data_IF_354145605827
#
_entry.id   IF_354145605827
#
_cell.length_a   1.000
_cell.length_b   1.000
_cell.length_c   1.000
_cell.angle_alpha   90.00
_cell.angle_beta   90.00
_cell.angle_gamma   90.00
#
_symmetry.space_group_name_H-M   'P 1'
#
loop_
_entity.id
_entity.type
_entity.pdbx_description
1 polymer ?
#
# COMPACT_ATOMS: atom_id res chain seq x y z
N UNK A 1 -26.84 33.59 -10.33
CA UNK A 1 -25.65 32.45 -10.69
C UNK A 1 -24.78 33.57 -11.36
N UNK A 2 -25.19 34.33 -12.73
CA UNK A 2 -24.11 34.30 -13.45
C UNK A 2 -22.43 35.31 -13.17
N UNK A 3 -23.24 36.25 -11.95
CA UNK A 3 -22.10 37.59 -11.37
C UNK A 3 -21.15 36.46 -10.55
N UNK A 4 -21.53 35.31 -9.46
CA UNK A 4 -20.65 34.50 -8.84
C UNK A 4 -19.32 33.92 -9.72
N UNK A 5 -20.15 33.23 -10.80
CA UNK A 5 -19.21 32.50 -11.61
C UNK A 5 -18.32 33.20 -12.19
N UNK A 6 -18.67 34.83 -12.30
CA UNK A 6 -17.63 35.87 -13.30
C UNK A 6 -16.68 36.40 -11.97
N UNK A 7 -17.17 36.50 -10.69
CA UNK A 7 -16.15 36.73 -9.71
C UNK A 7 -14.90 35.43 -8.92
N UNK A 8 -15.80 34.34 -9.21
CA UNK A 8 -14.97 32.70 -9.60
C UNK A 8 -14.04 33.10 -10.16
N UNK A 9 -14.02 33.17 -11.44
CA UNK A 9 -13.18 33.13 -12.62
C UNK A 9 -12.30 34.31 -12.67
N UNK A 10 -12.67 35.38 -11.80
CA UNK A 10 -11.33 36.98 -12.24
C UNK A 10 -10.68 36.80 -11.03
N UNK A 11 -10.79 35.35 -10.11
CA UNK A 11 -9.68 35.21 -8.31
C UNK A 11 -8.75 34.16 -9.18
N UNK A 12 -7.77 35.25 -9.25
CA UNK A 12 -6.58 34.02 -9.65
C UNK A 12 -6.28 32.98 -8.19
N UNK A 13 -6.50 33.52 -7.31
CA UNK A 13 -6.04 33.05 -5.99
C UNK A 13 -6.92 30.87 -5.71
N UNK A 14 -8.57 31.66 -6.35
CA UNK A 14 -9.30 30.54 -6.00
C UNK A 14 -8.88 29.60 -7.42
N UNK A 15 -8.93 29.85 -8.27
CA UNK A 15 -8.34 29.39 -10.08
C UNK A 15 -6.79 28.43 -9.52
N UNK A 16 -6.19 29.05 -8.81
CA UNK A 16 -4.87 28.61 -8.57
C UNK A 16 -5.47 27.60 -7.43
N UNK A 17 -5.85 27.30 -6.49
CA UNK A 17 -6.25 26.38 -5.09
C UNK A 17 -7.16 25.15 -6.11
N UNK A 18 -7.94 25.24 -7.13
CA UNK A 18 -8.74 24.62 -7.64
C UNK A 18 -7.34 23.69 -8.17
N UNK A 19 -7.15 24.03 -9.05
CA UNK A 19 -5.96 23.42 -10.13
C UNK A 19 -4.69 22.78 -9.24
N UNK A 20 -4.13 23.15 -8.15
CA UNK A 20 -3.45 22.44 -7.09
C UNK A 20 -4.44 21.42 -6.32
N UNK A 21 -5.34 21.28 -6.14
CA UNK A 21 -6.49 20.28 -5.89
C UNK A 21 -6.58 19.17 -7.30
N UNK A 22 -6.87 19.86 -8.22
CA UNK A 22 -7.02 18.78 -9.35
C UNK A 22 -5.70 17.62 -9.28
N UNK A 23 -4.49 18.63 -9.39
CA UNK A 23 -3.19 18.08 -9.55
C UNK A 23 -3.29 17.48 -8.29
N UNK A 24 -3.11 17.41 -7.04
CA UNK A 24 -3.29 16.80 -5.73
C UNK A 24 -3.61 15.23 -6.31
N UNK A 25 -5.37 15.40 -6.58
CA UNK A 25 -5.88 14.40 -6.59
C UNK A 25 -5.65 13.47 -7.82
N UNK A 26 -5.47 13.64 -8.76
CA UNK A 26 -4.37 12.58 -10.24
C UNK A 26 -3.12 12.08 -9.51
N UNK A 27 -2.22 12.59 -9.08
CA UNK A 27 -1.74 12.60 -8.13
C UNK A 27 -1.81 11.28 -7.00
N UNK A 28 -2.69 11.55 -6.43
CA UNK A 28 -3.23 10.43 -5.36
C UNK A 28 -3.70 9.46 -6.34
N UNK A 29 -4.23 9.43 -6.93
CA UNK A 29 -5.10 8.32 -7.89
C UNK A 29 -3.86 7.64 -8.70
N UNK A 30 -2.77 8.21 -8.81
CA UNK A 30 -1.21 7.39 -9.74
C UNK A 30 -0.73 6.55 -8.40
N UNK A 31 -0.57 7.60 -7.31
CA UNK A 31 0.00 6.62 -5.81
C UNK A 31 -0.75 5.42 -5.50
N UNK A 32 -2.00 5.36 -5.77
CA UNK A 32 -2.64 4.52 -5.13
C UNK A 32 -3.04 3.49 -6.42
N UNK A 33 -2.48 3.65 -7.27
CA UNK A 33 -2.12 2.10 -8.91
C UNK A 33 -1.59 1.31 -7.96
N UNK A 34 -1.97 -0.02 -8.03
CA UNK A 34 -1.64 -0.96 -7.41
C UNK A 34 -0.81 -1.90 -8.40
N UNK A 35 0.27 -2.45 -8.67
CA UNK A 35 0.59 -3.46 -9.68
C UNK A 35 0.63 -4.80 -9.11
N UNK A 36 0.14 -5.86 -9.28
CA UNK A 36 -0.27 -6.93 -8.36
C UNK A 36 0.26 -8.14 -9.33
N UNK A 37 0.85 -8.99 -8.73
CA UNK A 37 1.77 -10.36 -8.52
C UNK A 37 3.39 -9.82 -8.83
N UNK A 38 3.63 -9.44 -7.41
CA UNK A 38 5.32 -9.87 -7.25
C UNK A 38 5.00 -10.72 -6.58
N UNK A 39 5.84 -11.67 -7.09
CA UNK A 39 5.80 -13.59 -6.92
C UNK A 39 7.25 -13.81 -6.42
N UNK A 40 7.69 -14.06 -5.35
CA UNK A 40 8.90 -14.89 -5.17
C UNK A 40 8.38 -16.20 -4.80
N UNK A 41 9.50 -17.19 -5.24
CA UNK A 41 9.17 -19.12 -5.15
C UNK A 41 10.73 -18.96 -4.68
N UNK A 42 11.12 -20.31 -3.49
CA UNK A 42 11.81 -20.74 -3.42
C UNK A 42 12.11 -22.10 -3.14
N UNK A 43 11.97 -23.14 -3.34
CA UNK A 43 12.36 -24.62 -3.58
C UNK A 43 13.47 -25.00 -2.93
N UNK A 44 13.52 -26.34 -2.42
CA UNK A 44 14.95 -26.90 -2.06
C UNK A 44 14.55 -28.05 -0.89
N UNK A 45 15.46 -28.44 -0.58
CA UNK A 45 15.33 -29.76 0.30
C UNK A 45 16.32 -29.34 1.51
N UNK A 46 15.34 -29.65 3.07
CA UNK A 46 15.52 -29.74 4.12
C UNK A 46 16.35 -31.18 5.26
N UNK A 47 17.65 -30.97 5.54
CA UNK A 47 18.16 -31.66 5.89
C UNK A 47 17.53 -31.93 7.71
N UNK A 48 18.31 -32.47 8.69
CA UNK A 48 18.03 -32.39 10.03
C UNK A 48 18.72 -30.95 9.99
N UNK A 49 17.82 -29.91 11.14
CA UNK A 49 18.57 -28.67 11.72
C UNK A 49 17.22 -27.78 11.32
N UNK A 50 17.77 -26.32 11.39
CA UNK A 50 16.49 -25.40 12.11
C UNK A 50 16.93 -24.30 10.57
N UNK A 51 15.90 -24.14 9.91
CA UNK A 51 16.01 -23.31 8.36
C UNK A 51 15.05 -22.07 8.47
N UNK A 52 15.54 -21.20 8.82
CA UNK A 52 14.57 -19.70 8.13
C UNK A 52 13.83 -19.44 7.10
N UNK A 53 12.71 -19.75 5.99
CA UNK A 53 12.76 -19.74 4.57
C UNK A 53 11.72 -18.28 4.60
N UNK A 54 12.27 -18.06 3.00
CA UNK A 54 12.07 -16.53 2.62
C UNK A 54 12.87 -15.72 2.42
N UNK A 55 12.84 -14.44 1.93
CA UNK A 55 13.82 -13.39 1.72
C UNK A 55 13.36 -12.22 2.25
N UNK A 56 14.48 -11.67 3.08
CA UNK A 56 13.69 -10.15 3.74
C UNK A 56 13.87 -9.25 3.06
N UNK A 57 14.44 -9.33 2.00
CA UNK A 57 14.29 -8.31 0.88
C UNK A 57 13.40 -7.99 -0.14
N UNK A 58 13.10 -8.88 0.01
CA UNK A 58 11.62 -9.00 -0.69
C UNK A 58 10.31 -8.77 -0.08
N UNK A 59 10.01 -9.69 1.27
CA UNK A 59 8.97 -9.18 1.66
C UNK A 59 8.97 -8.16 2.88
N UNK A 60 9.79 -7.59 3.14
CA UNK A 60 10.17 -5.92 3.74
C UNK A 60 9.70 -5.46 2.57
N UNK A 61 9.40 -5.28 1.16
CA UNK A 61 9.77 -4.22 0.40
C UNK A 61 8.10 -4.20 -0.52
N UNK A 62 7.63 -5.12 0.14
CA UNK A 62 6.06 -4.99 -0.60
C UNK A 62 4.85 -5.65 0.65
N UNK A 63 3.75 -5.03 0.09
CA UNK A 63 2.26 -4.96 1.25
C UNK A 63 1.99 -6.33 1.08
N UNK A 64 1.12 -6.78 1.92
CA UNK A 64 0.23 -8.07 2.00
C UNK A 64 0.60 -9.21 1.46
N UNK A 65 2.23 -9.69 1.86
CA UNK A 65 2.45 -11.07 1.80
C UNK A 65 1.83 -12.16 1.88
N UNK A 66 1.16 -12.84 0.98
CA UNK A 66 0.33 -13.93 0.69
C UNK A 66 1.47 -15.07 0.39
N UNK A 67 1.12 -16.09 1.77
CA UNK A 67 2.56 -17.05 1.90
C UNK A 67 1.51 -18.38 2.03
N UNK A 68 2.61 -19.19 1.28
CA UNK A 68 2.19 -20.32 0.82
C UNK A 68 3.41 -21.66 1.14
N UNK A 69 3.18 -22.07 2.19
CA UNK A 69 4.86 -23.35 2.23
C UNK A 69 4.45 -24.85 1.65
N UNK A 70 4.70 -25.38 1.26
CA UNK A 70 4.31 -26.86 1.12
C UNK A 70 5.42 -27.70 1.22
N UNK A 71 5.62 -28.29 1.79
CA UNK A 71 6.56 -29.56 2.76
C UNK A 71 6.09 -30.90 2.07
N UNK A 72 7.45 -31.68 1.68
CA UNK A 72 7.03 -33.37 1.21
C UNK A 72 8.12 -34.10 1.69
N UNK A 73 7.65 -35.15 2.46
CA UNK A 73 8.37 -36.05 2.76
C UNK A 73 7.96 -37.31 2.89
N UNK A 74 8.86 -38.61 2.84
CA UNK A 74 8.61 -40.01 3.11
C UNK A 74 8.27 -39.97 4.02
N UNK A 75 8.74 -39.84 5.24
CA UNK A 75 8.68 -39.36 6.58
C UNK A 75 9.93 -38.77 7.24
N UNK A 76 9.18 -37.47 7.64
CA UNK A 76 10.43 -36.75 8.55
C UNK A 76 8.96 -36.61 10.45
N UNK A 77 9.94 -35.91 10.94
CA UNK A 77 9.50 -35.38 12.21
C UNK A 77 10.18 -33.88 12.34
N UNK A 78 8.90 -33.00 12.01
CA UNK A 78 9.80 -31.14 12.09
C UNK A 78 8.57 -30.71 12.78
N UNK A 79 8.70 -29.14 12.51
CA UNK A 79 8.34 -28.28 13.68
C UNK A 79 8.54 -26.92 13.06
N UNK A 80 7.09 -26.32 12.55
CA UNK A 80 7.05 -24.74 11.48
C UNK A 80 6.60 -24.27 12.86
N UNK A 81 7.41 -23.34 12.46
CA UNK A 81 6.90 -22.04 13.34
C UNK A 81 6.75 -20.80 12.19
N UNK A 82 4.99 -20.23 12.79
CA UNK A 82 4.90 -19.38 12.01
C UNK A 82 3.76 -18.49 12.28
N UNK A 83 4.27 -17.65 13.58
CA UNK A 83 3.51 -17.27 14.27
C UNK A 83 2.84 -18.06 15.97
N UNK A 84 2.69 -19.19 15.53
CA UNK A 84 2.51 -20.33 16.53
C UNK A 84 3.48 -21.51 16.24
N UNK A 85 3.94 -22.29 17.15
CA UNK A 85 5.19 -23.40 16.79
C UNK A 85 3.70 -24.66 16.63
N UNK A 86 3.56 -25.69 15.46
CA UNK A 86 3.39 -27.00 15.29
C UNK A 86 4.24 -27.81 15.10
N UNK A 87 4.17 -29.16 15.84
CA UNK A 87 5.01 -30.27 15.70
C UNK A 87 4.01 -31.35 14.58
N UNK A 88 4.92 -31.58 14.03
CA UNK A 88 4.40 -32.83 12.52
C UNK A 88 5.40 -33.54 12.25
N UNK A 89 4.57 -34.84 12.07
CA UNK A 89 4.85 -36.12 11.69
C UNK A 89 4.70 -35.98 10.19
N UNK A 90 5.46 -35.87 8.82
CA UNK A 90 4.91 -35.41 8.08
C UNK A 90 5.31 -36.67 7.11
N UNK A 91 4.59 -37.07 6.57
CA UNK A 91 4.22 -38.45 5.99
C UNK A 91 3.30 -38.63 4.64
N UNK A 92 3.64 -38.06 3.46
CA UNK A 92 3.51 -37.05 2.16
C UNK A 92 3.36 -36.05 2.22
N UNK A 93 2.39 -35.39 2.00
CA UNK A 93 2.46 -33.34 1.28
C UNK A 93 1.49 -32.93 2.69
N UNK A 94 2.22 -31.26 3.01
CA UNK A 94 1.71 -30.90 4.10
C UNK A 94 1.56 -29.54 3.24
N UNK A 95 0.58 -28.92 3.12
CA UNK A 95 -0.02 -27.07 2.87
C UNK A 95 0.16 -26.18 3.77
N UNK A 96 0.44 -25.43 4.14
CA UNK A 96 0.59 -24.27 5.39
C UNK A 96 0.73 -22.71 4.73
N UNK A 97 -0.27 -22.27 5.35
CA UNK A 97 -0.71 -20.63 4.75
C UNK A 97 0.16 -19.36 5.93
N UNK A 98 1.63 -19.53 5.91
CA UNK A 98 1.84 -18.99 7.09
C UNK A 98 1.72 -17.45 7.18
N UNK A 99 1.23 -17.21 8.16
CA UNK A 99 1.38 -15.46 8.46
C UNK A 99 2.87 -14.53 8.53
N UNK A 100 3.37 -15.61 9.07
CA UNK A 100 4.84 -14.65 9.22
C UNK A 100 5.48 -15.63 8.66
N UNK A 101 7.06 -15.34 8.59
CA UNK A 101 8.33 -16.03 7.93
C UNK A 101 7.99 -17.50 8.62
N UNK A 102 8.27 -18.42 8.09
CA UNK A 102 8.14 -19.70 8.62
C UNK A 102 9.78 -20.20 9.21
N UNK A 103 9.91 -20.26 9.99
CA UNK A 103 11.10 -21.01 10.48
C UNK A 103 10.70 -22.58 11.03
N UNK A 104 11.28 -23.75 10.50
CA UNK A 104 11.19 -24.76 9.94
C UNK A 104 12.18 -25.58 10.37
N UNK A 105 12.63 -26.60 11.66
CA UNK A 105 13.14 -27.00 12.36
C UNK A 105 12.81 -28.65 12.06
N UNK A 106 13.71 -29.09 11.38
CA UNK A 106 13.94 -30.78 11.02
C UNK A 106 14.40 -31.37 11.90
N UNK A 107 13.56 -32.27 12.77
CA UNK A 107 14.30 -33.41 13.68
C UNK A 107 15.36 -33.71 13.24
N UNK A 108 14.04 -35.10 12.51
CA UNK A 108 14.76 -36.48 11.27
C UNK A 108 13.79 -36.49 9.94
N UNK A 109 15.04 -37.25 9.05
CA UNK A 109 14.05 -37.17 7.98
C UNK A 109 14.64 -36.20 6.80
N UNK A 110 14.87 -36.04 5.63
CA UNK A 110 14.70 -35.00 4.48
C UNK A 110 13.49 -34.82 3.72
N UNK A 111 12.82 -33.19 4.13
CA UNK A 111 12.15 -32.56 3.52
C UNK A 111 12.21 -31.62 2.49
N UNK A 112 10.96 -31.84 1.29
CA UNK A 112 11.71 -31.18 0.24
C UNK A 112 10.21 -30.35 0.33
N UNK A 113 10.84 -28.76 0.17
CA UNK A 113 10.05 -27.70 0.23
C UNK A 113 9.63 -26.78 -0.91
N UNK A 114 8.92 -26.46 -0.57
CA UNK A 114 8.50 -25.04 -2.02
C UNK A 114 7.54 -24.03 -1.16
N UNK A 115 8.63 -22.72 -0.74
CA UNK A 115 8.08 -21.69 -0.18
C UNK A 115 7.54 -20.15 -1.67
N UNK A 116 6.33 -20.06 -1.72
CA UNK A 116 5.67 -18.67 -2.53
C UNK A 116 5.30 -18.15 -1.73
N UNK A 117 5.94 -16.54 -1.92
CA UNK A 117 4.87 -15.58 -1.70
C UNK A 117 4.44 -14.75 -2.26
N UNK A 118 2.99 -13.89 -2.78
CA UNK A 118 2.77 -13.03 -3.50
C UNK A 118 2.66 -11.93 -2.60
N UNK A 119 3.18 -11.03 -3.02
CA UNK A 119 2.68 -9.43 -2.68
C UNK A 119 2.24 -8.31 -3.54
N UNK A 120 1.63 -7.22 -2.92
CA UNK A 120 0.85 -6.32 -4.12
C UNK A 120 2.32 -5.18 -3.61
N UNK A 121 2.14 -4.77 -4.90
CA UNK A 121 3.56 -3.57 -5.17
C UNK A 121 2.30 -2.36 -5.37
N UNK A 122 3.12 -1.24 -5.16
CA UNK A 122 2.33 0.26 -4.88
C UNK A 122 3.88 0.97 -5.27
N UNK A 123 4.39 1.44 -6.83
CA UNK A 123 5.50 1.98 -6.93
C UNK A 123 5.53 3.12 -6.71
N UNK A 124 4.45 3.82 -6.74
CA UNK A 124 4.25 5.03 -6.60
C UNK A 124 3.82 5.63 -5.51
N UNK A 125 3.60 5.06 -4.91
CA UNK A 125 3.23 5.10 -3.12
C UNK A 125 3.56 6.32 -3.24
N UNK A 126 4.98 6.77 -2.90
CA UNK A 126 5.88 7.71 -2.61
C UNK A 126 5.49 9.43 -3.27
N UNK A 127 4.01 9.20 -4.35
CA UNK A 127 3.79 10.49 -4.65
C UNK A 127 2.15 11.16 -4.17
N UNK A 128 2.08 9.98 -3.26
CA UNK A 128 1.91 10.53 -2.06
C UNK A 128 1.88 11.44 -0.81
N UNK A 129 2.80 11.85 -0.57
CA UNK A 129 3.58 13.06 0.23
C UNK A 129 3.26 14.10 -0.95
N UNK A 130 3.79 14.06 -1.80
CA UNK A 130 3.71 15.80 -2.96
C UNK A 130 2.11 16.45 -2.66
N UNK A 131 1.15 14.96 -3.13
CA UNK A 131 -0.12 14.91 -3.49
C UNK A 131 -0.97 15.14 -1.83
N UNK A 132 -0.67 15.41 -1.11
CA UNK A 132 -1.20 15.74 0.60
C UNK A 132 -0.45 17.68 0.27
N UNK A 133 0.46 17.56 0.40
CA UNK A 133 0.85 18.79 -0.04
C UNK A 133 0.52 19.59 -0.54
N UNK A 134 -0.28 19.43 -2.02
CA UNK A 134 -0.87 20.14 -2.99
C UNK A 134 -2.46 20.03 -2.38
N UNK A 135 -3.19 19.21 -1.76
CA UNK A 135 -4.50 18.94 -1.44
C UNK A 135 -4.26 20.40 0.13
N UNK A 136 -3.52 20.43 1.06
CA UNK A 136 -3.99 21.17 2.02
C UNK A 136 -3.34 22.67 1.90
N UNK A 137 -2.30 22.57 0.86
CA UNK A 137 -2.05 24.26 0.26
C UNK A 137 -3.37 24.53 -0.52
N UNK A 138 -3.87 23.49 -1.34
CA UNK A 138 -4.81 24.05 -2.19
C UNK A 138 -6.07 24.56 -1.74
N UNK A 139 -6.30 23.63 -0.37
CA UNK A 139 -7.60 23.67 0.19
C UNK A 139 -7.43 24.98 0.87
N UNK A 140 -6.33 25.39 1.49
CA UNK A 140 -6.18 27.01 2.23
C UNK A 140 -6.57 28.25 0.85
N UNK A 141 -5.92 27.72 -0.37
CA UNK A 141 -6.17 28.67 -1.38
C UNK A 141 -7.51 28.94 -1.51
N UNK A 142 -8.38 27.67 -1.57
CA UNK A 142 -9.41 28.20 -1.70
C UNK A 142 -10.63 28.53 -0.79
N UNK A 143 -10.29 28.51 0.02
CA UNK A 143 -10.95 29.04 1.56
C UNK A 143 -10.26 30.70 1.06
N UNK A 144 -9.58 31.00 0.98
CA UNK A 144 -8.96 32.09 0.99
C UNK A 144 -9.89 33.01 0.05
N UNK A 145 -9.96 32.52 -0.88
CA UNK A 145 -9.89 32.59 -2.46
C UNK A 145 -11.86 32.67 -2.25
N UNK A 146 -12.41 31.80 -1.86
CA UNK A 146 -13.78 32.10 -1.14
C UNK A 146 -14.01 33.14 -0.72
N UNK A 147 -13.41 33.58 1.12
CA UNK A 147 -13.74 34.48 1.76
C UNK A 147 -13.73 35.67 1.03
N UNK A 148 -12.52 36.58 0.05
CA UNK A 148 -12.32 37.78 -0.79
C UNK A 148 -13.53 37.40 -1.91
N UNK A 149 -13.73 36.57 -2.32
CA UNK A 149 -15.21 36.70 -3.44
C UNK A 149 -16.58 36.87 -2.64
N UNK A 150 -16.66 36.11 -1.34
CA UNK A 150 -17.77 36.64 -0.60
C UNK A 150 -17.49 38.36 -0.56
N UNK A 151 -16.49 38.98 0.31
CA UNK A 151 -16.43 40.22 0.50
C UNK A 151 -16.49 40.98 -0.21
N UNK A 152 -15.79 40.58 -2.03
CA UNK A 152 -16.58 41.60 -2.86
C UNK A 152 -17.66 41.70 -3.30
N UNK A 153 -18.57 40.60 -3.16
CA UNK A 153 -20.07 40.86 -3.30
C UNK A 153 -20.43 41.25 -2.72
N UNK A 154 -20.21 41.53 -1.34
CA UNK A 154 -20.94 42.17 -0.47
C UNK A 154 -21.09 43.19 -0.56
N UNK A 155 -19.56 44.22 -0.90
CA UNK A 155 -18.77 45.09 -0.77
C UNK A 155 -20.02 45.80 -2.33
N UNK A 156 -19.78 45.00 -3.45
CA UNK A 156 -20.35 45.37 -4.74
C UNK A 156 -21.88 46.02 -4.64
N UNK A 157 -22.63 45.41 -3.31
CA UNK A 157 -23.91 45.28 -3.29
C UNK A 157 -24.11 46.55 -2.15
N UNK A 158 -23.02 46.90 -1.56
CA UNK A 158 -23.65 48.70 -0.71
C UNK A 158 -23.00 49.26 -1.67
N UNK A 159 -22.45 49.59 -2.75
CA UNK A 159 -22.38 50.40 -3.83
C UNK A 159 -23.54 51.09 -4.42
N UNK A 160 -24.22 49.77 -4.96
CA UNK A 160 -25.23 49.72 -5.52
C UNK A 160 -26.91 50.24 -4.85
N UNK A 161 -26.07 50.58 -3.67
CA UNK A 161 -27.87 51.29 -2.70
C UNK A 161 -27.39 52.44 -2.25
N UNK A 162 -26.46 52.96 -2.69
CA UNK A 162 -26.13 54.41 -2.39
C UNK A 162 -26.28 55.18 -3.80
#
# INVERSE_FOLDING_TARGET
MGEVIQAFKKSRVLSLGLLMLILALVLSAVASFVVEDKVYSQSGELGPGEYTLGNESFESKYLYPNRTLVLTSNNATLLVSSGENHSYNLTGQLVLYPNERPDVVVYNGSVSYTYRVKALDYPYSDLSIPALILAVVGSVFLWVGYAKALRDVREGRKDEKS
#
